data_IF_023582490492
#
_entry.id   IF_023582490492
#
_cell.length_a   1.000
_cell.length_b   1.000
_cell.length_c   1.000
_cell.angle_alpha   90.00
_cell.angle_beta   90.00
_cell.angle_gamma   90.00
#
_symmetry.space_group_name_H-M   'P 1'
#
loop_
_entity.id
_entity.type
_entity.pdbx_description
1 polymer ?
#
# COMPACT_ATOMS: atom_id res chain seq x y z
N UNK A 1 -4.89 -11.92 -24.05
CA UNK A 1 -4.15 -11.08 -23.07
C UNK A 1 -4.66 -9.48 -22.70
N UNK A 2 -5.20 -8.79 -21.66
CA UNK A 2 -5.60 -7.43 -21.52
C UNK A 2 -4.42 -6.70 -21.78
N UNK A 3 -4.66 -5.83 -22.29
CA UNK A 3 -3.82 -4.59 -22.90
C UNK A 3 -3.62 -3.78 -21.85
N UNK A 4 -4.56 -3.76 -20.71
CA UNK A 4 -3.59 -2.98 -19.23
C UNK A 4 -2.98 -3.57 -18.22
N UNK A 5 -2.44 -5.15 -18.84
CA UNK A 5 -1.24 -5.55 -18.28
C UNK A 5 -0.20 -5.32 -19.13
N UNK A 6 0.44 -5.16 -20.42
CA UNK A 6 1.04 -4.59 -21.23
C UNK A 6 1.71 -3.14 -20.68
N UNK A 7 0.63 -2.23 -20.33
CA UNK A 7 1.36 -0.78 -19.98
C UNK A 7 1.61 -0.49 -18.27
N UNK A 8 1.12 -1.53 -17.46
CA UNK A 8 1.31 -1.84 -16.28
C UNK A 8 2.91 -2.67 -16.50
N UNK A 9 3.15 -3.31 -16.84
CA UNK A 9 4.54 -4.09 -17.06
C UNK A 9 5.48 -3.07 -17.42
N UNK A 10 5.16 -2.36 -18.80
CA UNK A 10 6.21 -1.52 -19.19
C UNK A 10 6.66 -0.51 -17.87
N UNK A 11 5.47 -0.27 -17.27
CA UNK A 11 6.00 1.00 -16.16
C UNK A 11 6.64 0.45 -14.93
N UNK A 12 6.43 -0.60 -14.83
CA UNK A 12 7.18 -1.69 -13.99
C UNK A 12 8.45 -1.87 -14.20
N UNK A 13 8.79 -2.28 -15.48
CA UNK A 13 9.80 -2.67 -15.95
C UNK A 13 10.90 -1.13 -15.65
N UNK A 14 10.52 -0.43 -16.14
CA UNK A 14 11.30 0.73 -15.96
C UNK A 14 11.75 1.55 -14.91
N UNK A 15 10.10 1.67 -14.01
CA UNK A 15 10.31 2.74 -12.77
C UNK A 15 10.66 1.61 -11.50
N UNK A 16 10.24 0.72 -11.77
CA UNK A 16 10.82 -0.73 -10.57
C UNK A 16 11.74 -0.89 -10.19
N UNK A 17 12.80 -0.88 -10.88
CA UNK A 17 14.73 -1.03 -10.69
C UNK A 17 14.77 0.98 -9.67
N UNK A 18 14.59 2.29 -9.90
CA UNK A 18 14.41 2.91 -9.17
C UNK A 18 13.79 2.94 -8.34
N UNK A 19 12.28 2.30 -7.85
CA UNK A 19 11.98 2.29 -6.57
C UNK A 19 12.60 0.88 -5.78
N UNK A 20 13.23 -0.05 -6.23
CA UNK A 20 13.89 -1.20 -5.48
C UNK A 20 15.20 -0.55 -4.92
N UNK A 21 15.76 0.32 -5.61
CA UNK A 21 16.98 1.54 -5.14
C UNK A 21 16.89 1.78 -4.11
N UNK A 22 15.73 2.42 -3.80
CA UNK A 22 14.96 3.28 -2.83
C UNK A 22 14.55 2.58 -1.25
N UNK A 23 14.55 1.18 -1.53
CA UNK A 23 14.50 0.02 -0.18
C UNK A 23 13.08 -0.24 -0.48
N UNK A 24 12.55 -1.21 0.59
CA UNK A 24 11.71 -2.29 0.58
C UNK A 24 10.84 -1.73 1.51
N UNK A 25 11.04 -1.35 3.13
CA UNK A 25 10.78 -0.57 3.59
C UNK A 25 10.10 0.91 3.58
N UNK A 26 11.21 1.83 2.95
CA UNK A 26 10.59 2.81 2.99
C UNK A 26 9.22 2.98 1.75
N UNK A 27 9.18 1.97 0.98
CA UNK A 27 8.10 2.03 -0.16
C UNK A 27 6.65 1.74 0.93
N UNK A 28 6.87 0.73 1.53
CA UNK A 28 6.35 -0.18 2.44
C UNK A 28 5.21 0.81 3.83
N UNK A 29 6.07 1.53 4.10
CA UNK A 29 6.37 2.20 5.26
C UNK A 29 5.33 3.76 4.94
N UNK A 30 5.79 4.20 3.68
CA UNK A 30 5.65 5.30 3.30
C UNK A 30 4.26 5.43 2.20
N UNK A 31 3.97 4.29 1.42
CA UNK A 31 2.92 3.76 0.59
C UNK A 31 1.60 3.24 1.41
N UNK A 32 2.25 1.76 2.11
CA UNK A 32 0.87 0.92 2.66
C UNK A 32 0.87 1.72 3.95
N UNK A 33 1.86 2.00 5.22
CA UNK A 33 1.43 2.77 6.69
C UNK A 33 0.82 4.26 6.41
N UNK A 34 1.55 4.91 5.85
CA UNK A 34 1.76 6.08 5.77
C UNK A 34 0.34 6.60 5.25
N UNK A 35 0.37 6.17 4.14
CA UNK A 35 -0.77 6.58 2.77
C UNK A 35 -1.71 6.19 3.31
N UNK A 36 -2.18 4.61 3.20
CA UNK A 36 -3.37 3.73 3.69
C UNK A 36 -3.80 3.77 5.00
N UNK A 37 -2.62 3.36 6.36
CA UNK A 37 -2.96 3.33 7.42
C UNK A 37 -3.10 5.14 8.21
N UNK A 38 -2.64 5.90 7.07
CA UNK A 38 -2.99 7.71 7.51
C UNK A 38 -4.58 7.73 6.79
N UNK A 39 -4.56 7.45 5.71
CA UNK A 39 -6.41 7.53 5.07
C UNK A 39 -6.98 6.97 6.02
N UNK A 40 -6.98 5.83 6.57
CA UNK A 40 -7.95 5.11 7.42
C UNK A 40 -8.05 5.34 8.76
N UNK A 41 -7.04 6.25 9.45
CA UNK A 41 -6.92 7.02 10.09
C UNK A 41 -7.59 8.26 10.39
N UNK A 42 -7.57 8.75 9.14
CA UNK A 42 -7.96 10.13 9.12
C UNK A 42 -9.71 10.33 8.50
N UNK A 43 -10.20 9.14 7.45
CA UNK A 43 -11.34 8.89 7.40
C UNK A 43 -12.00 8.18 8.81
N UNK A 44 -11.61 7.59 9.52
CA UNK A 44 -12.19 6.93 10.80
C UNK A 44 -12.35 8.53 11.67
N UNK A 45 -11.27 9.34 12.05
CA UNK A 45 -11.35 10.34 12.84
C UNK A 45 -12.82 11.34 12.07
N UNK A 46 -12.56 11.81 11.07
CA UNK A 46 -13.63 11.98 10.28
C UNK A 46 -15.15 11.73 10.76
N UNK A 47 -15.60 10.41 10.52
CA UNK A 47 -16.37 9.70 10.33
C UNK A 47 -16.98 9.66 11.80
N UNK A 48 -15.66 9.07 12.98
CA UNK A 48 -16.32 9.37 14.13
C UNK A 48 -16.74 10.88 14.94
N UNK A 49 -15.83 11.76 14.31
CA UNK A 49 -16.21 13.30 14.69
C UNK A 49 -17.47 13.53 14.20
N UNK A 50 -18.49 13.16 12.71
CA UNK A 50 -19.39 13.06 12.38
C UNK A 50 -19.86 11.97 13.02
N UNK A 51 -20.10 11.27 13.61
CA UNK A 51 -21.43 10.23 13.75
C UNK A 51 -21.56 10.88 15.87
N UNK A 52 -20.18 11.24 16.31
CA UNK A 52 -20.77 11.07 17.76
C UNK A 52 -20.73 12.31 18.28
N UNK A 53 -19.97 13.04 17.85
CA UNK A 53 -19.91 14.43 18.35
C UNK A 53 -18.15 14.66 18.70
N UNK A 54 -17.91 15.90 19.15
CA UNK A 54 -16.33 15.77 19.48
C UNK A 54 -16.15 15.91 20.89
N UNK A 55 -16.94 15.16 21.52
CA UNK A 55 -17.42 15.27 23.29
C UNK A 55 -17.30 13.46 23.59
N UNK A 56 -17.26 13.08 23.02
CA UNK A 56 -17.73 10.83 23.53
C UNK A 56 -15.83 10.87 24.40
N UNK A 57 -16.15 10.11 25.72
CA UNK A 57 -15.17 10.09 26.03
C UNK A 57 -14.78 8.38 25.53
N UNK A 58 -15.15 7.72 24.57
CA UNK A 58 -14.86 6.32 23.75
C UNK A 58 -14.15 6.70 22.86
N UNK A 59 -13.80 7.71 22.18
CA UNK A 59 -12.95 8.02 20.81
C UNK A 59 -11.51 7.93 21.12
N UNK A 60 -10.76 8.02 22.33
CA UNK A 60 -9.42 7.84 22.26
C UNK A 60 -8.80 6.36 22.47
N UNK A 61 -9.73 5.72 23.19
CA UNK A 61 -10.00 4.04 23.22
C UNK A 61 -10.35 3.48 21.83
N UNK A 62 -11.33 4.01 21.31
CA UNK A 62 -11.68 3.46 20.23
C UNK A 62 -10.57 3.66 18.31
N UNK A 63 -9.69 4.75 19.10
CA UNK A 63 -8.22 5.23 18.32
C UNK A 63 -7.29 4.58 18.66
N UNK A 64 -7.11 4.11 19.99
CA UNK A 64 -5.90 3.68 20.88
C UNK A 64 -5.65 1.95 19.94
N UNK A 65 -6.79 1.48 19.60
CA UNK A 65 -7.35 0.25 19.18
C UNK A 65 -7.18 0.02 17.57
N UNK A 66 -7.66 1.49 17.10
CA UNK A 66 -7.77 1.55 15.51
C UNK A 66 -6.49 1.31 15.06
N UNK A 67 -5.61 2.33 15.69
CA UNK A 67 -4.61 2.94 15.16
C UNK A 67 -3.36 1.57 15.11
N UNK A 68 -3.63 0.51 15.67
CA UNK A 68 -2.57 -0.81 15.69
C UNK A 68 -2.96 -1.69 14.65
N UNK A 69 -4.18 -1.60 14.73
CA UNK A 69 -5.09 -2.35 13.36
C UNK A 69 -4.62 -1.91 12.21
N UNK A 70 -4.51 -0.42 12.03
CA UNK A 70 -4.68 0.25 10.71
C UNK A 70 -3.12 0.61 10.48
N UNK A 71 -2.29 0.25 11.38
CA UNK A 71 -1.02 0.16 11.09
C UNK A 71 -0.42 -0.85 10.69
N UNK A 72 -1.16 -2.26 11.47
CA UNK A 72 -1.09 -3.69 11.23
C UNK A 72 -1.81 -3.71 9.47
N UNK A 73 -2.91 -3.69 9.27
CA UNK A 73 -3.19 -3.56 7.69
C UNK A 73 -2.35 -2.69 6.26
N UNK A 74 -1.92 -1.29 6.93
CA UNK A 74 -1.32 -0.60 6.28
C UNK A 74 0.53 -1.13 5.88
N UNK A 75 0.87 -2.26 6.88
CA UNK A 75 1.69 -3.15 6.69
C UNK A 75 1.80 -3.98 5.81
N UNK A 76 0.55 -5.19 5.95
CA UNK A 76 0.37 -6.31 4.91
C UNK A 76 0.11 -5.79 3.77
N UNK A 77 -0.75 -4.37 3.38
CA UNK A 77 -0.95 -3.96 2.58
C UNK A 77 0.48 -3.30 1.72
N UNK A 78 1.15 -3.29 2.22
CA UNK A 78 2.23 -2.12 1.81
C UNK A 78 3.22 -3.76 1.21
N UNK A 79 3.17 -4.43 2.34
CA UNK A 79 3.80 -6.01 1.64
C UNK A 79 3.43 -6.67 0.61
N UNK A 80 2.08 -6.70 0.66
CA UNK A 80 1.43 -7.47 -0.37
C UNK A 80 1.24 -6.28 -2.48
N UNK A 81 1.73 -5.07 -1.89
CA UNK A 81 1.84 -4.24 -2.86
C UNK A 81 3.15 -4.07 -3.29
N UNK A 82 4.02 -4.17 -2.81
CA UNK A 82 5.73 -4.89 -3.39
C UNK A 82 5.43 -6.78 -3.53
N UNK A 83 5.33 -7.54 -3.15
CA UNK A 83 5.27 -8.72 -3.66
C UNK A 83 4.56 -8.34 -5.03
N UNK A 84 3.70 -8.03 -5.06
CA UNK A 84 2.47 -7.80 -6.28
C UNK A 84 3.59 -7.27 -7.46
N UNK A 85 4.18 -5.98 -7.27
CA UNK A 85 5.07 -5.22 -8.39
C UNK A 85 6.41 -6.39 -9.01
N UNK A 86 7.12 -6.97 -7.26
CA UNK A 86 7.93 -8.00 -7.55
C UNK A 86 7.92 -9.30 -8.30
N UNK A 87 6.60 -9.91 -8.30
CA UNK A 87 6.19 -11.00 -9.01
C UNK A 87 5.74 -10.71 -10.66
N UNK A 88 5.24 -9.39 -10.98
CA UNK A 88 4.94 -9.28 -12.25
C UNK A 88 6.05 -8.87 -12.43
N UNK A 89 7.04 -8.05 -12.01
CA UNK A 89 8.74 -8.04 -12.47
C UNK A 89 9.69 -9.29 -13.13
N UNK A 90 9.56 -10.17 -11.74
CA UNK A 90 9.82 -11.12 -12.07
C UNK A 90 9.33 -12.41 -13.15
N UNK A 91 8.29 -12.18 -13.96
CA UNK A 91 6.91 -12.60 -14.93
C UNK A 91 7.30 -11.84 -16.18
N UNK A 92 8.05 -10.50 -16.26
CA UNK A 92 8.53 -9.97 -17.23
C UNK A 92 9.60 -10.35 -17.60
N UNK A 93 10.58 -10.70 -16.42
CA UNK A 93 12.23 -10.98 -16.86
C UNK A 93 12.11 -12.13 -17.75
N UNK A 94 11.53 -13.37 -16.85
CA UNK A 94 10.94 -14.78 -17.55
C UNK A 94 10.54 -14.40 -19.45
N UNK A 95 9.52 -13.79 -19.35
CA UNK A 95 8.97 -13.57 -21.18
C UNK A 95 10.25 -12.88 -21.64
N UNK A 96 11.09 -11.83 -21.19
CA UNK A 96 11.83 -11.40 -22.37
C UNK A 96 13.18 -12.56 -22.25
N UNK A 97 13.17 -13.29 -21.53
CA UNK A 97 14.85 -14.21 -21.70
C UNK A 97 14.03 -15.64 -22.37
N UNK A 98 12.65 -15.80 -22.83
CA UNK A 98 11.91 -16.92 -23.95
C UNK A 98 11.53 -16.12 -24.75
N UNK A 99 11.70 -14.72 -25.47
CA UNK A 99 12.13 -14.44 -26.76
C UNK A 99 13.05 -14.35 -27.25
N UNK A 100 12.86 -15.18 -28.85
CA UNK A 100 13.97 -15.86 -29.19
C UNK A 100 15.28 -14.71 -30.12
#
# INVERSE_FOLDING_TARGET
>A
MNEFGSRAAHWVAVRWPAIRARGMWRFVLLKGVAFWGGLMLAFMAIAMTLQLGPSHPRLPLVLAVAVPLCAIGGLVWGLLTWFFNERIFLALQQQKKNLP
#
